data_IF_473856737612
#
_entry.id   IF_473856737612
#
_cell.length_a   1.000
_cell.length_b   1.000
_cell.length_c   1.000
_cell.angle_alpha   90.00
_cell.angle_beta   90.00
_cell.angle_gamma   90.00
#
_symmetry.space_group_name_H-M   'P 1'
#
loop_
_entity.id
_entity.type
_entity.pdbx_description
1 polymer ?
#
# COMPACT_ATOMS: atom_id res chain seq x y z
N UNK A 1 -51.05 -34.58 9.56
CA UNK A 1 -50.09 -34.16 10.54
C UNK A 1 -49.02 -33.93 9.42
N UNK A 2 -48.48 -32.67 9.07
CA UNK A 2 -48.27 -31.84 9.44
C UNK A 2 -46.93 -31.38 8.93
N UNK A 3 -46.61 -31.57 7.82
CA UNK A 3 -45.26 -30.72 7.16
C UNK A 3 -44.99 -29.38 7.60
N UNK A 4 -43.88 -28.93 8.57
CA UNK A 4 -43.29 -28.28 8.99
C UNK A 4 -42.39 -27.87 7.78
N UNK A 5 -42.28 -26.65 6.71
CA UNK A 5 -42.46 -25.59 5.97
C UNK A 5 -41.44 -24.66 6.86
N UNK A 6 -40.22 -24.59 6.92
CA UNK A 6 -39.71 -23.38 7.09
C UNK A 6 -39.33 -22.71 6.15
N UNK A 7 -39.54 -22.25 4.75
CA UNK A 7 -38.97 -21.09 4.25
C UNK A 7 -38.60 -19.94 4.82
N UNK A 8 -37.51 -19.19 4.89
CA UNK A 8 -37.14 -18.04 5.18
C UNK A 8 -37.90 -17.17 4.15
N UNK A 9 -38.70 -16.42 5.03
CA UNK A 9 -39.59 -15.29 4.05
C UNK A 9 -38.32 -13.87 4.33
N UNK A 10 -37.79 -13.48 3.36
CA UNK A 10 -37.59 -12.41 2.43
C UNK A 10 -36.87 -12.26 1.31
N UNK A 11 -37.86 -12.68 -0.08
CA UNK A 11 -37.90 -12.71 -1.45
C UNK A 11 -38.78 -11.88 -1.88
N UNK A 12 -38.98 -10.36 -2.16
CA UNK A 12 -39.49 -9.71 -2.69
C UNK A 12 -38.76 -8.47 -2.73
N UNK A 13 -38.44 -7.43 -4.02
CA UNK A 13 -38.54 -7.72 -5.55
C UNK A 13 -37.86 -6.78 -6.29
N UNK A 14 -36.37 -7.69 -6.88
CA UNK A 14 -35.97 -6.98 -8.37
C UNK A 14 -35.22 -7.89 -8.78
N UNK A 15 -35.72 -8.06 -10.20
CA UNK A 15 -34.96 -8.80 -11.04
C UNK A 15 -34.35 -10.29 -11.10
N UNK A 16 -34.88 -10.90 -10.81
CA UNK A 16 -34.80 -12.08 -10.14
C UNK A 16 -35.37 -13.49 -11.30
N UNK A 17 -35.55 -13.18 -12.77
CA UNK A 17 -35.44 -14.31 -13.55
C UNK A 17 -34.11 -14.84 -14.19
N UNK A 18 -33.57 -15.72 -14.18
CA UNK A 18 -32.04 -16.43 -14.01
C UNK A 18 -32.15 -16.52 -15.85
N UNK A 19 -31.31 -15.63 -16.55
CA UNK A 19 -31.69 -15.40 -17.97
C UNK A 19 -29.98 -15.83 -18.37
N UNK A 20 -28.69 -15.37 -17.35
CA UNK A 20 -27.55 -14.91 -17.44
C UNK A 20 -26.87 -16.24 -17.61
N UNK A 21 -25.95 -16.46 -18.99
CA UNK A 21 -25.02 -17.86 -19.12
C UNK A 21 -23.92 -17.45 -18.26
N UNK A 22 -23.12 -18.08 -18.24
CA UNK A 22 -21.68 -18.69 -17.39
C UNK A 22 -20.72 -17.40 -18.20
N UNK A 23 -21.06 -16.99 -19.28
CA UNK A 23 -20.09 -16.07 -20.36
C UNK A 23 -20.72 -14.84 -20.32
N UNK A 24 -21.53 -14.41 -20.17
CA UNK A 24 -22.56 -13.46 -19.73
C UNK A 24 -22.02 -12.72 -17.89
N UNK A 25 -21.79 -13.89 -17.42
CA UNK A 25 -21.20 -13.75 -15.99
C UNK A 25 -19.67 -12.97 -16.20
N UNK A 26 -19.14 -14.21 -16.43
CA UNK A 26 -18.02 -13.83 -16.69
C UNK A 26 -17.45 -12.71 -17.50
N UNK A 27 -17.99 -11.76 -18.71
CA UNK A 27 -17.89 -10.92 -18.88
C UNK A 27 -17.43 -9.81 -18.04
N UNK A 28 -19.23 -9.56 -16.99
CA UNK A 28 -19.45 -8.40 -16.12
C UNK A 28 -18.84 -8.21 -15.27
N UNK A 29 -18.69 -9.65 -14.34
CA UNK A 29 -17.54 -9.76 -13.26
C UNK A 29 -16.23 -9.83 -12.93
N UNK A 30 -15.87 -10.66 -14.46
CA UNK A 30 -14.43 -10.20 -14.55
C UNK A 30 -13.84 -11.68 -13.80
N UNK A 31 -14.55 -12.12 -13.28
CA UNK A 31 -14.18 -13.38 -12.20
C UNK A 31 -14.41 -15.03 -13.70
N UNK A 32 -12.92 -15.62 -13.38
CA UNK A 32 -12.56 -16.93 -14.51
C UNK A 32 -14.02 -18.18 -13.86
N UNK A 33 -14.48 -18.47 -14.75
CA UNK A 33 -15.51 -19.31 -14.64
C UNK A 33 -15.22 -20.46 -13.39
N UNK A 34 -14.07 -21.13 -12.73
CA UNK A 34 -13.75 -22.19 -11.86
C UNK A 34 -13.84 -21.37 -10.93
N UNK A 35 -13.17 -20.04 -10.72
CA UNK A 35 -13.57 -19.28 -9.37
C UNK A 35 -14.73 -19.35 -8.91
N UNK A 36 -15.77 -19.30 -10.27
CA UNK A 36 -17.30 -18.77 -9.76
C UNK A 36 -17.87 -20.40 -9.61
N UNK A 37 -17.10 -21.38 -10.17
CA UNK A 37 -17.82 -22.56 -9.22
C UNK A 37 -17.25 -23.21 -8.17
N UNK A 38 -15.79 -22.72 -8.23
CA UNK A 38 -15.21 -22.90 -6.20
C UNK A 38 -16.23 -22.22 -5.10
N UNK A 39 -16.72 -20.77 -5.79
CA UNK A 39 -17.43 -20.27 -4.53
C UNK A 39 -18.53 -20.62 -4.19
N UNK A 40 -19.08 -21.09 -5.43
CA UNK A 40 -20.41 -22.04 -5.22
C UNK A 40 -20.56 -23.41 -4.46
N UNK A 41 -19.46 -24.18 -4.50
CA UNK A 41 -19.29 -25.28 -3.87
C UNK A 41 -18.84 -24.75 -2.12
N UNK A 42 -18.06 -23.77 -2.07
CA UNK A 42 -17.73 -23.51 -0.59
C UNK A 42 -18.42 -22.78 0.06
N UNK A 43 -19.07 -22.06 -0.31
CA UNK A 43 -20.18 -20.58 0.39
C UNK A 43 -21.49 -21.14 0.05
N UNK A 44 -21.94 -21.63 -0.80
CA UNK A 44 -23.35 -21.20 -1.40
C UNK A 44 -23.42 -20.00 -2.08
N UNK A 45 -22.27 -19.47 -2.72
CA UNK A 45 -22.67 -18.32 -2.96
C UNK A 45 -21.67 -17.67 -4.56
N UNK A 46 -22.61 -17.28 -6.02
CA UNK A 46 -23.80 -17.23 -5.57
C UNK A 46 -24.75 -18.63 -5.68
N UNK A 47 -25.98 -18.48 -6.05
CA UNK A 47 -27.06 -19.69 -5.66
C UNK A 47 -28.18 -19.58 -7.66
N UNK A 48 -26.79 -20.13 -8.33
CA UNK A 48 -27.95 -20.52 -9.76
C UNK A 48 -28.55 -21.01 -10.21
N UNK A 49 -29.67 -21.16 -10.59
CA UNK A 49 -30.88 -22.41 -11.15
C UNK A 49 -30.25 -22.74 -12.62
N UNK A 50 -30.80 -24.07 -11.96
CA UNK A 50 -30.33 -25.06 -13.64
C UNK A 50 -31.48 -25.21 -14.52
N UNK A 51 -31.37 -25.05 -15.50
CA UNK A 51 -31.93 -25.54 -16.80
C UNK A 51 -32.38 -27.22 -16.59
N UNK A 52 -33.02 -27.67 -17.26
CA UNK A 52 -33.88 -28.85 -17.51
C UNK A 52 -32.25 -29.53 -17.94
N UNK A 53 -31.52 -29.27 -18.69
CA UNK A 53 -30.72 -30.01 -19.59
C UNK A 53 -28.99 -29.53 -18.59
N UNK A 54 -29.58 -29.22 -17.14
CA UNK A 54 -28.21 -29.20 -16.15
C UNK A 54 -27.40 -28.33 -15.95
N UNK A 55 -27.49 -27.11 -17.27
CA UNK A 55 -26.71 -25.85 -17.06
C UNK A 55 -26.90 -24.98 -16.63
N UNK A 56 -26.22 -24.13 -15.94
CA UNK A 56 -26.42 -22.90 -14.48
C UNK A 56 -26.61 -21.74 -15.47
N UNK A 57 -27.85 -21.33 -15.23
CA UNK A 57 -28.40 -19.87 -15.35
C UNK A 57 -28.42 -18.80 -13.99
N UNK A 58 -28.10 -17.59 -14.16
CA UNK A 58 -27.63 -17.02 -12.84
C UNK A 58 -28.51 -15.45 -13.43
N UNK A 59 -29.47 -14.94 -12.07
CA UNK A 59 -30.16 -14.05 -12.18
C UNK A 59 -29.30 -12.76 -12.02
N UNK A 60 -29.55 -11.43 -12.27
CA UNK A 60 -29.13 -10.09 -12.35
C UNK A 60 -28.54 -10.39 -10.15
N UNK A 61 -29.30 -10.54 -9.58
CA UNK A 61 -29.29 -10.35 -8.53
C UNK A 61 -27.59 -11.34 -7.82
N UNK A 62 -27.88 -12.79 -8.74
CA UNK A 62 -26.57 -13.32 -8.44
C UNK A 62 -25.20 -12.85 -9.25
N UNK A 63 -25.43 -11.68 -10.29
CA UNK A 63 -24.20 -11.20 -10.69
C UNK A 63 -24.06 -9.49 -10.05
N UNK A 64 -25.13 -8.83 -9.23
CA UNK A 64 -24.67 -8.46 -8.19
C UNK A 64 -24.09 -8.65 -6.71
N UNK A 65 -24.86 -9.91 -6.52
CA UNK A 65 -23.67 -10.37 -5.54
C UNK A 65 -22.47 -10.98 -5.74
N UNK A 66 -21.57 -11.42 -6.80
CA UNK A 66 -20.61 -11.52 -7.13
C UNK A 66 -19.75 -10.47 -7.45
N UNK A 67 -20.72 -9.09 -7.98
CA UNK A 67 -19.97 -7.65 -8.16
C UNK A 67 -19.52 -7.12 -6.12
N UNK A 68 -20.59 -7.11 -5.65
CA UNK A 68 -20.19 -6.88 -4.12
C UNK A 68 -19.44 -7.90 -3.39
N UNK A 69 -19.08 -9.22 -3.24
CA UNK A 69 -17.68 -9.93 -3.11
C UNK A 69 -16.57 -9.53 -3.85
N UNK A 70 -16.61 -9.69 -4.88
CA UNK A 70 -15.31 -8.97 -5.66
C UNK A 70 -15.13 -7.43 -5.36
N UNK A 71 -15.87 -6.87 -4.74
CA UNK A 71 -15.68 -5.39 -4.39
C UNK A 71 -15.20 -5.46 -3.02
N UNK A 72 -15.40 -6.35 -2.31
CA UNK A 72 -14.53 -6.68 -0.95
C UNK A 72 -13.11 -7.63 -1.12
N UNK A 73 -13.04 -7.86 -1.85
CA UNK A 73 -11.62 -8.83 -2.24
C UNK A 73 -10.96 -7.79 -2.28
N UNK A 74 -11.07 -7.07 -3.32
CA UNK A 74 -10.34 -5.64 -3.69
C UNK A 74 -9.89 -5.07 -2.67
N UNK A 75 -10.87 -4.50 -1.66
CA UNK A 75 -10.61 -3.80 -0.74
C UNK A 75 -10.32 -5.00 0.43
N UNK A 76 -9.02 -5.91 0.07
CA UNK A 76 -7.98 -6.42 1.26
C UNK A 76 -8.62 -8.03 1.62
N UNK A 77 -10.14 -8.01 1.72
CA UNK A 77 -11.00 -9.23 2.70
C UNK A 77 -10.62 -10.38 1.52
N UNK A 78 -10.43 -11.56 2.45
CA UNK A 78 -10.32 -13.39 1.79
C UNK A 78 -11.91 -13.46 1.77
N UNK A 79 -11.71 -14.06 0.87
CA UNK A 79 -13.47 -14.53 0.53
C UNK A 79 -14.25 -15.31 1.34
N UNK A 80 -13.59 -15.91 2.23
CA UNK A 80 -14.06 -16.39 3.40
C UNK A 80 -14.82 -15.46 4.23
N UNK A 81 -14.14 -14.37 4.72
CA UNK A 81 -14.64 -13.25 5.44
C UNK A 81 -15.48 -12.40 4.53
N UNK A 82 -15.21 -12.37 3.20
CA UNK A 82 -16.85 -11.49 2.81
C UNK A 82 -17.62 -12.39 2.49
N UNK A 83 -17.44 -13.54 2.55
CA UNK A 83 -19.18 -14.28 2.33
C UNK A 83 -19.47 -14.27 4.16
N UNK A 84 -18.86 -14.49 5.30
CA UNK A 84 -19.31 -14.27 6.42
C UNK A 84 -19.94 -12.75 6.48
N UNK A 85 -19.29 -11.86 6.09
CA UNK A 85 -19.92 -10.50 6.43
C UNK A 85 -21.35 -10.36 5.67
N UNK A 86 -21.64 -10.81 4.12
CA UNK A 86 -22.64 -11.13 3.45
C UNK A 86 -23.75 -12.08 3.95
N UNK A 87 -23.48 -12.72 4.80
CA UNK A 87 -24.52 -14.04 5.82
C UNK A 87 -24.61 -13.09 6.83
N UNK A 88 -23.73 -12.35 7.57
CA UNK A 88 -24.36 -11.42 9.16
C UNK A 88 -25.40 -10.40 8.08
N UNK A 89 -24.85 -9.77 7.38
CA UNK A 89 -25.49 -8.66 6.86
C UNK A 89 -27.26 -9.09 6.67
N UNK A 90 -27.71 -10.15 5.79
CA UNK A 90 -28.46 -11.07 5.30
C UNK A 90 -29.40 -11.26 6.88
N UNK A 91 -29.04 -12.37 7.83
CA UNK A 91 -29.01 -12.50 9.05
C UNK A 91 -29.42 -11.38 9.62
N UNK A 92 -29.45 -9.76 9.87
CA UNK A 92 -29.18 -8.61 10.34
C UNK A 92 -30.68 -7.95 9.60
N UNK A 93 -31.38 -8.66 8.57
CA UNK A 93 -31.99 -8.34 7.94
C UNK A 93 -31.52 -6.96 7.23
N UNK A 94 -30.54 -6.96 7.22
CA UNK A 94 -30.18 -6.03 6.00
C UNK A 94 -29.95 -6.08 4.63
N UNK A 95 -30.04 -5.88 3.75
CA UNK A 95 -29.97 -6.93 1.84
C UNK A 95 -28.52 -5.79 1.99
N UNK A 96 -27.11 -7.12 1.66
CA UNK A 96 -26.21 -5.99 1.23
C UNK A 96 -26.40 -5.38 -0.10
N UNK A 97 -26.98 -6.15 -0.72
CA UNK A 97 -26.87 -4.96 -2.24
C UNK A 97 -27.97 -3.91 -2.39
N UNK A 98 -28.92 -3.51 -1.32
CA UNK A 98 -29.63 -2.49 -1.22
C UNK A 98 -28.72 -1.08 -0.49
N UNK A 99 -27.89 -1.54 0.21
CA UNK A 99 -26.71 -0.65 1.16
C UNK A 99 -25.88 -0.18 -0.12
N UNK A 100 -25.77 -0.47 -1.25
CA UNK A 100 -24.85 -0.48 -2.42
C UNK A 100 -26.10 0.85 -2.83
N UNK A 101 -27.24 0.87 -3.10
CA UNK A 101 -27.93 1.29 -4.16
C UNK A 101 -28.49 2.81 -3.29
N UNK A 102 -28.48 2.92 -2.03
CA UNK A 102 -28.84 3.93 -1.18
C UNK A 102 -27.51 4.87 -0.88
N UNK A 103 -26.40 4.55 -1.69
CA UNK A 103 -24.79 5.44 -1.86
C UNK A 103 -24.62 5.92 -3.14
N UNK A 104 -25.66 6.50 -3.86
CA UNK A 104 -25.96 7.33 -5.09
C UNK A 104 -27.16 7.92 -5.19
N UNK A 105 -27.41 9.40 -5.82
CA UNK A 105 -27.79 10.06 -5.79
C UNK A 105 -28.89 9.74 -6.87
N UNK A 106 -29.99 9.98 -6.66
CA UNK A 106 -31.43 9.87 -7.57
C UNK A 106 -31.22 11.05 -8.62
N UNK A 107 -31.50 10.71 -10.02
CA UNK A 107 -31.18 11.68 -11.35
C UNK A 107 -32.11 12.67 -11.17
N UNK A 108 -32.67 14.02 -10.62
CA UNK A 108 -33.75 14.18 -11.26
C UNK A 108 -33.86 14.75 -12.82
N UNK A 109 -34.88 14.21 -13.73
CA UNK A 109 -35.21 14.68 -14.97
C UNK A 109 -35.49 16.05 -14.88
N UNK A 110 -35.28 16.91 -15.74
CA UNK A 110 -35.88 18.33 -16.09
C UNK A 110 -37.11 17.93 -17.51
N UNK A 111 -37.62 18.46 -18.07
CA UNK A 111 -38.87 18.24 -18.72
C UNK A 111 -38.64 19.49 -19.85
N UNK A 112 -38.55 18.68 -21.16
CA UNK A 112 -38.33 19.57 -22.40
C UNK A 112 -39.21 21.11 -22.33
N UNK A 113 -39.13 22.32 -22.51
CA UNK A 113 -39.75 23.53 -22.98
C UNK A 113 -39.26 23.74 -24.59
N UNK A 114 -39.65 23.89 -25.69
CA UNK A 114 -39.21 23.95 -26.60
C UNK A 114 -39.27 25.42 -26.69
N UNK A 115 -38.30 26.13 -27.18
CA UNK A 115 -38.96 27.06 -28.30
C UNK A 115 -37.35 28.18 -29.35
N UNK A 116 -37.24 27.93 -30.52
CA UNK A 116 -36.33 28.31 -31.27
C UNK A 116 -35.81 29.82 -30.91
N UNK A 117 -34.60 30.32 -31.23
CA UNK A 117 -34.30 30.85 -32.17
C UNK A 117 -32.62 31.10 -32.48
N UNK A 118 -32.52 30.81 -33.67
CA UNK A 118 -31.12 30.80 -34.60
C UNK A 118 -31.09 32.07 -35.11
N UNK A 119 -29.45 32.51 -34.33
CA UNK A 119 -28.65 33.52 -35.03
C UNK A 119 -27.25 33.40 -34.59
N UNK A 120 -26.56 33.83 -35.71
CA UNK A 120 -25.50 33.21 -36.42
C UNK A 120 -24.70 34.26 -35.67
N UNK A 121 -23.14 34.47 -35.24
CA UNK A 121 -22.01 35.27 -35.21
C UNK A 121 -21.06 34.29 -35.07
N UNK A 122 -19.90 34.47 -36.37
CA UNK A 122 -18.49 33.86 -36.39
C UNK A 122 -17.46 34.84 -35.06
N UNK A 123 -16.59 34.74 -34.91
CA UNK A 123 -15.84 34.53 -33.89
C UNK A 123 -14.61 35.92 -33.47
N UNK A 124 -14.30 36.17 -32.12
CA UNK A 124 -12.91 36.30 -31.97
C UNK A 124 -12.21 35.34 -31.65
N UNK A 125 -10.96 35.58 -31.73
CA UNK A 125 -9.88 34.92 -31.14
C UNK A 125 -8.95 36.35 -30.47
N UNK A 126 -8.87 36.14 -29.20
CA UNK A 126 -7.57 37.04 -28.23
C UNK A 126 -7.32 36.04 -27.18
N UNK A 127 -5.90 35.43 -28.10
CA UNK A 127 -5.12 35.20 -27.09
C UNK A 127 -4.53 36.51 -26.24
N UNK A 128 -5.25 35.67 -24.44
CA UNK A 128 -3.98 37.21 -23.82
C UNK A 128 -3.46 36.21 -22.23
N UNK A 129 -2.65 36.21 -22.55
CA UNK A 129 -2.01 35.68 -21.26
C UNK A 129 -2.42 36.39 -19.97
N UNK A 130 -2.83 35.33 -19.09
CA UNK A 130 -3.07 36.04 -17.80
C UNK A 130 -1.46 35.96 -17.58
N UNK A 131 -1.53 36.84 -16.76
CA UNK A 131 -0.08 37.16 -15.99
C UNK A 131 -0.56 35.88 -14.88
N UNK A 132 0.21 35.16 -14.31
CA UNK A 132 -0.02 34.77 -13.26
C UNK A 132 0.08 35.65 -12.00
N UNK A 133 -0.74 35.28 -11.43
CA UNK A 133 -0.74 36.18 -9.84
C UNK A 133 -0.51 34.95 -9.25
N UNK A 134 0.64 35.15 -8.11
CA UNK A 134 1.18 34.26 -7.39
C UNK A 134 0.54 33.80 -6.70
N UNK A 135 -0.40 32.66 -6.88
CA UNK A 135 -0.76 32.32 -5.39
C UNK A 135 -0.35 31.63 -3.85
N UNK A 136 -0.64 32.98 -3.15
CA UNK A 136 0.03 32.43 -2.07
C UNK A 136 0.14 31.59 -0.88
N UNK A 137 1.38 30.49 -0.27
CA UNK A 137 1.16 29.72 0.35
C UNK A 137 -0.11 29.29 1.02
N UNK A 138 -0.77 30.43 1.90
CA UNK A 138 -1.97 29.86 2.52
C UNK A 138 -3.14 29.06 1.73
N UNK A 139 -3.30 29.55 0.20
CA UNK A 139 -4.15 28.55 -0.59
C UNK A 139 -3.87 27.63 -0.50
N UNK A 140 -2.50 26.39 -0.76
CA UNK A 140 -2.13 25.44 -1.48
C UNK A 140 -2.41 24.69 0.32
N UNK A 141 -2.44 25.62 1.25
CA UNK A 141 -2.56 25.11 2.61
C UNK A 141 -3.89 24.51 3.38
N UNK A 142 -4.99 25.57 2.89
CA UNK A 142 -6.50 25.39 2.99
C UNK A 142 -6.71 24.60 2.11
N UNK A 143 -6.19 24.22 0.73
CA UNK A 143 -6.85 22.93 -0.03
C UNK A 143 -6.68 21.51 0.46
N UNK A 144 -5.15 21.43 0.85
CA UNK A 144 -4.42 20.40 1.53
C UNK A 144 -5.46 20.46 2.79
N UNK A 145 -5.74 21.16 3.63
CA UNK A 145 -6.50 20.78 4.89
C UNK A 145 -7.88 20.62 4.36
N UNK A 146 -8.79 21.26 3.97
CA UNK A 146 -9.82 20.87 3.10
C UNK A 146 -10.08 19.03 2.56
N UNK A 147 -9.12 18.96 2.11
CA UNK A 147 -8.51 17.35 1.40
C UNK A 147 -8.50 16.36 2.41
N UNK A 148 -7.51 16.74 4.14
CA UNK A 148 -7.17 15.94 4.54
C UNK A 148 -8.73 15.38 5.68
N UNK A 149 -9.58 16.45 5.88
CA UNK A 149 -10.79 16.67 6.67
C UNK A 149 -11.72 16.14 6.27
N UNK A 150 -11.93 16.40 4.87
CA UNK A 150 -12.63 15.06 3.72
C UNK A 150 -12.43 13.93 3.96
N UNK A 151 -11.17 13.41 3.91
CA UNK A 151 -10.65 12.32 3.83
C UNK A 151 -10.72 11.64 5.54
N UNK A 152 -10.61 12.19 6.39
CA UNK A 152 -10.82 11.88 7.92
C UNK A 152 -12.74 11.57 7.85
N UNK A 153 -13.76 12.32 7.19
CA UNK A 153 -14.84 12.12 7.22
C UNK A 153 -15.19 11.41 6.16
N UNK A 154 -14.83 10.78 5.91
CA UNK A 154 -14.67 9.55 4.25
C UNK A 154 -16.08 10.55 3.11
N UNK A 155 -15.51 11.81 3.00
CA UNK A 155 -15.98 12.52 2.00
C UNK A 155 -15.72 12.57 0.86
N UNK A 156 -15.49 11.41 -0.12
CA UNK A 156 -15.02 11.21 -1.28
C UNK A 156 -15.11 12.27 -1.97
N UNK A 157 -16.57 13.28 -2.23
CA UNK A 157 -16.87 13.82 -2.88
C UNK A 157 -16.30 15.43 -3.23
N UNK A 158 -16.07 15.75 -1.28
CA UNK A 158 -15.18 16.82 -0.98
C UNK A 158 -13.90 17.00 -1.45
N UNK A 159 -13.48 15.65 -0.99
CA UNK A 159 -12.23 15.21 -1.19
C UNK A 159 -11.47 15.49 -2.61
N UNK A 160 -12.82 15.17 -3.67
CA UNK A 160 -12.01 14.93 -5.06
C UNK A 160 -12.38 16.84 -5.73
N UNK A 161 -13.04 17.47 -5.02
CA UNK A 161 -13.73 18.41 -5.44
C UNK A 161 -12.34 19.28 -5.38
N UNK A 162 -11.97 18.87 -3.99
CA UNK A 162 -10.74 20.09 -3.36
C UNK A 162 -8.88 19.91 -4.21
N UNK A 163 -9.16 18.54 -4.87
CA UNK A 163 -8.07 18.23 -6.03
C UNK A 163 -8.65 18.70 -7.35
N UNK A 164 -9.48 19.08 -7.70
CA UNK A 164 -10.07 19.38 -9.02
C UNK A 164 -9.91 20.78 -9.34
N UNK A 165 -9.89 21.18 -7.89
CA UNK A 165 -9.90 23.17 -7.77
C UNK A 165 -8.61 23.20 -7.67
N UNK A 166 -7.87 22.82 -6.85
CA UNK A 166 -6.18 22.64 -6.99
C UNK A 166 -5.48 22.16 -8.48
N UNK A 167 -6.11 21.19 -9.02
CA UNK A 167 -5.03 21.06 -10.76
C UNK A 167 -5.51 21.78 -11.40
N UNK A 168 -7.23 22.75 -11.56
CA UNK A 168 -7.71 23.23 -12.05
C UNK A 168 -6.50 25.11 -12.18
N UNK A 169 -6.13 24.98 -10.79
CA UNK A 169 -5.23 26.41 -10.48
C UNK A 169 -4.05 26.54 -10.47
N UNK A 170 -3.09 25.12 -9.96
CA UNK A 170 -1.82 24.89 -9.84
C UNK A 170 -1.27 23.99 -10.58
N UNK A 171 0.30 23.90 -10.65
CA UNK A 171 1.29 22.84 -11.17
C UNK A 171 0.83 21.79 -10.99
N UNK A 172 0.61 20.68 -11.77
CA UNK A 172 0.29 19.16 -11.41
C UNK A 172 1.36 18.62 -10.35
N UNK A 173 2.46 18.88 -10.46
CA UNK A 173 3.77 18.50 -9.43
C UNK A 173 3.21 19.51 -8.30
N UNK A 174 3.15 20.39 -8.43
CA UNK A 174 2.78 21.64 -6.91
C UNK A 174 1.56 20.38 -6.20
N UNK A 175 0.68 20.37 -7.16
CA UNK A 175 -0.78 19.44 -6.31
C UNK A 175 -0.28 17.70 -5.60
N UNK A 176 0.40 17.54 -6.10
CA UNK A 176 1.17 16.31 -6.11
C UNK A 176 1.99 16.12 -5.01
N UNK A 177 2.69 16.91 -4.76
CA UNK A 177 4.03 16.88 -3.38
C UNK A 177 3.27 18.33 -2.27
N UNK A 178 2.60 19.20 -2.27
CA UNK A 178 2.05 19.95 -1.93
C UNK A 178 0.94 19.75 -1.09
N UNK A 179 0.27 18.85 -1.98
CA UNK A 179 -1.39 18.74 -1.04
C UNK A 179 -1.32 17.18 -1.21
N UNK A 180 -1.20 16.57 -2.09
CA UNK A 180 -1.37 14.94 -1.89
C UNK A 180 -0.05 14.24 -1.32
N UNK A 181 1.28 14.48 -1.53
CA UNK A 181 2.17 13.96 -0.73
C UNK A 181 2.12 14.38 1.00
N UNK A 182 1.97 15.72 1.10
CA UNK A 182 1.86 16.55 2.33
C UNK A 182 1.05 15.87 3.09
N UNK A 183 -0.13 15.87 2.73
CA UNK A 183 -1.43 15.35 3.07
C UNK A 183 -1.09 14.01 3.65
N UNK A 184 -0.87 13.13 2.87
CA UNK A 184 -0.63 11.45 3.70
C UNK A 184 0.42 11.75 4.34
N UNK A 185 1.61 12.56 4.59
CA UNK A 185 2.55 12.59 5.71
C UNK A 185 1.96 13.01 7.29
N UNK A 186 1.22 13.83 6.58
CA UNK A 186 0.11 14.49 8.12
C UNK A 186 -0.96 13.48 8.58
N UNK A 187 -1.09 12.73 7.65
CA UNK A 187 -2.57 11.52 7.97
C UNK A 187 -1.87 10.55 8.53
N UNK A 188 -0.74 10.08 7.96
CA UNK A 188 0.47 8.95 8.37
C UNK A 188 0.95 9.44 9.90
N UNK A 189 1.25 10.56 10.29
CA UNK A 189 1.38 11.04 11.57
C UNK A 189 0.78 11.11 12.69
N UNK A 190 -0.77 11.31 12.33
CA UNK A 190 -1.74 11.20 13.15
C UNK A 190 -2.25 10.06 13.31
N UNK A 191 -2.44 9.23 12.24
CA UNK A 191 -2.18 7.82 12.36
C UNK A 191 -1.37 7.13 13.46
N UNK A 192 -0.01 7.57 13.34
CA UNK A 192 0.78 7.24 14.09
C UNK A 192 0.62 7.81 15.80
N UNK A 193 0.04 8.95 15.70
CA UNK A 193 -0.08 9.58 16.94
C UNK A 193 -1.67 8.57 18.09
N UNK A 194 -1.92 7.71 16.96
CA UNK A 194 -3.13 7.32 17.43
C UNK A 194 -4.85 7.66 17.14
N UNK A 195 -4.59 9.19 16.14
CA UNK A 195 -5.60 10.09 16.56
C UNK A 195 -6.23 9.92 14.82
N UNK A 196 -5.99 9.44 14.11
CA UNK A 196 -6.32 8.94 13.14
C UNK A 196 -6.60 6.92 12.93
N UNK A 197 -7.90 6.42 12.64
CA UNK A 197 -8.04 4.83 12.26
C UNK A 197 -7.34 4.30 11.07
N UNK A 198 -7.19 3.36 10.69
CA UNK A 198 -6.49 2.72 9.76
C UNK A 198 -7.06 2.84 8.33
N UNK A 199 -8.57 2.75 8.72
CA UNK A 199 -9.95 2.60 7.68
C UNK A 199 -9.25 4.01 7.25
N UNK A 200 -9.08 5.18 7.45
CA UNK A 200 -9.29 6.68 7.00
C UNK A 200 -7.87 6.40 6.53
N UNK A 201 -6.72 6.41 6.95
CA UNK A 201 -5.58 6.27 6.38
C UNK A 201 -5.28 5.44 5.08
N UNK A 202 -6.54 4.25 5.14
CA UNK A 202 -6.56 3.36 3.85
C UNK A 202 -7.24 4.64 2.44
N UNK A 203 -8.66 4.75 3.24
CA UNK A 203 -9.20 6.01 2.44
C UNK A 203 -8.42 7.18 2.06
N UNK A 204 -7.79 7.40 2.03
CA UNK A 204 -6.82 8.79 1.56
C UNK A 204 -5.53 8.53 1.45
N UNK A 205 -4.90 7.40 1.36
CA UNK A 205 -4.07 6.85 0.61
C UNK A 205 -4.60 6.23 -0.67
N UNK A 206 -6.06 5.42 -0.94
CA UNK A 206 -6.44 4.80 -1.95
C UNK A 206 -7.04 5.98 -2.86
N UNK A 207 -7.05 6.96 -2.65
CA UNK A 207 -8.03 8.21 -3.05
C UNK A 207 -6.75 8.87 -4.33
N UNK A 208 -5.53 8.83 -3.29
CA UNK A 208 -4.46 9.48 -3.89
C UNK A 208 -3.76 9.05 -4.77
N UNK A 209 -3.55 7.63 -4.73
CA UNK A 209 -3.51 6.22 -5.42
C UNK A 209 -3.68 6.45 -7.00
N UNK A 210 -5.46 6.45 -6.76
CA UNK A 210 -6.39 6.26 -7.91
C UNK A 210 -5.94 7.61 -8.68
N UNK A 211 -5.94 8.73 -8.21
CA UNK A 211 -5.62 9.89 -8.67
C UNK A 211 -4.63 9.76 -9.73
N UNK A 212 -3.24 9.26 -8.99
CA UNK A 212 -2.14 9.73 -9.94
C UNK A 212 -1.92 8.37 -10.89
N UNK A 213 -2.59 7.40 -10.44
CA UNK A 213 -3.01 6.33 -11.69
C UNK A 213 -3.31 6.81 -13.44
N UNK A 214 -4.70 7.55 -12.69
CA UNK A 214 -5.59 8.43 -13.85
C UNK A 214 -4.39 8.73 -14.45
N UNK A 215 -3.68 10.08 -13.92
CA UNK A 215 -2.60 11.05 -14.41
C UNK A 215 -1.14 10.36 -15.13
N UNK A 216 -1.06 9.26 -14.61
CA UNK A 216 -0.01 8.95 -15.37
C UNK A 216 -0.16 8.13 -16.67
N UNK A 217 -1.98 7.27 -16.73
CA UNK A 217 -2.41 6.77 -17.92
C UNK A 217 -2.65 8.02 -18.58
N UNK A 218 -3.24 9.40 -18.70
CA UNK A 218 -2.83 10.58 -19.37
C UNK A 218 -1.75 10.98 -19.62
N UNK A 219 -0.66 10.74 -18.98
CA UNK A 219 0.53 10.66 -19.66
C UNK A 219 0.67 10.70 -20.95
N UNK A 220 1.71 11.70 -21.59
CA UNK A 220 2.03 11.68 -22.75
C UNK A 220 2.83 10.32 -23.28
N UNK A 221 2.60 9.63 -24.61
CA UNK A 221 4.03 8.53 -24.97
C UNK A 221 5.00 9.19 -24.50
N UNK A 222 6.23 8.05 -24.37
CA UNK A 222 8.00 8.49 -24.25
C UNK A 222 8.63 9.11 -25.33
N UNK A 223 8.96 10.00 -25.43
CA UNK A 223 9.76 10.79 -26.68
C UNK A 223 11.46 10.55 -26.34
N UNK A 224 11.63 9.75 -25.50
CA UNK A 224 12.96 9.86 -25.27
C UNK A 224 13.26 8.17 -25.41
N UNK A 225 14.86 8.00 -25.89
CA UNK A 225 15.49 6.86 -25.89
C UNK A 225 15.43 6.19 -24.37
N UNK A 226 15.81 4.82 -24.38
CA UNK A 226 16.03 4.39 -22.58
C UNK A 226 15.03 4.41 -21.89
N UNK A 227 14.80 3.42 -20.97
CA UNK A 227 14.09 2.93 -19.89
C UNK A 227 14.57 2.74 -18.64
N UNK A 228 13.24 3.00 -17.98
CA UNK A 228 13.71 3.57 -16.30
C UNK A 228 12.69 2.32 -15.81
N UNK A 229 13.42 1.61 -15.16
CA UNK A 229 12.18 0.44 -13.98
C UNK A 229 12.14 1.38 -12.72
N UNK A 230 10.80 1.43 -11.85
CA UNK A 230 10.73 2.30 -10.89
C UNK A 230 9.61 0.91 -10.00
N UNK A 231 10.47 0.84 -8.96
CA UNK A 231 9.97 0.24 -7.99
C UNK A 231 10.23 0.21 -6.48
N UNK A 232 9.50 -0.82 -5.77
CA UNK A 232 10.20 -0.95 -4.36
C UNK A 232 10.52 -2.61 -4.15
N UNK A 233 11.51 -2.42 -3.28
CA UNK A 233 12.62 -3.27 -2.98
C UNK A 233 11.53 -4.48 -2.01
N UNK A 234 11.98 -5.50 -1.51
CA UNK A 234 10.83 -6.68 -1.03
C UNK A 234 10.12 -5.74 0.43
N UNK A 235 9.11 -6.16 0.93
CA UNK A 235 8.21 -5.91 1.53
C UNK A 235 7.93 -4.41 1.83
N UNK A 236 8.55 -3.74 1.07
CA UNK A 236 7.90 -1.85 0.92
C UNK A 236 6.64 -1.87 0.01
N UNK A 237 5.82 -1.57 1.07
CA UNK A 237 4.50 -1.55 0.49
C UNK A 237 3.96 -0.12 0.08
N UNK A 238 4.35 1.22 0.31
CA UNK A 238 4.42 2.54 0.04
C UNK A 238 4.70 2.75 -1.16
N UNK A 239 4.01 2.77 -1.75
CA UNK A 239 3.58 2.95 -3.34
C UNK A 239 3.53 4.52 -4.28
N UNK A 240 2.79 5.53 -3.16
CA UNK A 240 2.98 6.70 -3.74
C UNK A 240 3.65 7.80 -3.96
N UNK A 241 4.96 7.32 -3.16
CA UNK A 241 6.26 8.02 -4.23
C UNK A 241 6.72 7.62 -5.51
N UNK A 242 7.11 6.49 -5.61
CA UNK A 242 7.77 5.54 -6.42
C UNK A 242 6.42 5.60 -7.89
N UNK A 243 5.27 6.08 -7.72
CA UNK A 243 4.18 5.99 -8.80
C UNK A 243 4.31 7.50 -9.29
N UNK A 244 4.56 8.60 -8.24
CA UNK A 244 4.51 9.66 -8.54
C UNK A 244 5.86 10.16 -9.45
N UNK A 245 7.06 9.90 -8.94
CA UNK A 245 8.11 9.68 -9.79
C UNK A 245 8.29 8.86 -11.23
N UNK A 246 6.77 7.69 -11.28
CA UNK A 246 6.91 7.09 -12.23
C UNK A 246 5.83 8.21 -13.41
N UNK A 247 5.10 8.84 -12.99
CA UNK A 247 4.33 9.78 -13.56
C UNK A 247 5.46 10.91 -13.87
N UNK A 248 6.01 11.65 -13.23
CA UNK A 248 7.03 13.04 -13.41
C UNK A 248 8.19 12.52 -14.57
N UNK A 249 8.71 11.46 -14.65
CA UNK A 249 9.54 10.86 -15.47
C UNK A 249 9.01 10.48 -17.05
N UNK A 250 7.58 10.40 -16.97
CA UNK A 250 6.91 10.10 -17.98
C UNK A 250 6.49 11.37 -18.59
N UNK A 251 5.93 12.30 -17.80
CA UNK A 251 6.11 13.81 -18.49
C UNK A 251 6.96 14.43 -18.96
N UNK A 252 8.08 14.10 -18.44
CA UNK A 252 9.56 14.07 -19.27
C UNK A 252 9.45 13.35 -20.30
N UNK A 253 9.14 12.69 -20.98
CA UNK A 253 9.14 11.47 -22.51
C UNK A 253 10.04 10.52 -22.04
N UNK A 254 10.58 10.11 -20.81
CA UNK A 254 11.28 8.93 -20.57
C UNK A 254 10.11 7.39 -20.74
N UNK A 255 10.72 6.56 -21.22
CA UNK A 255 10.10 5.12 -21.20
C UNK A 255 10.34 4.80 -19.63
N UNK A 256 8.97 4.88 -18.81
CA UNK A 256 9.16 4.31 -17.35
C UNK A 256 8.23 2.97 -17.56
N UNK A 257 9.13 1.82 -16.61
CA UNK A 257 7.96 0.56 -16.06
C UNK A 257 8.08 0.74 -14.93
N UNK A 258 6.98 0.67 -13.90
CA UNK A 258 6.48 0.75 -12.84
C UNK A 258 5.83 -0.36 -12.43
N UNK A 259 6.86 -1.38 -11.53
CA UNK A 259 6.19 -2.33 -10.92
C UNK A 259 5.71 -2.78 -9.58
N UNK A 260 5.00 -0.89 -9.19
CA UNK A 260 4.66 -1.43 -7.54
C UNK A 260 5.15 -1.67 -6.79
N UNK A 261 4.54 -2.41 -5.64
CA UNK A 261 5.45 -2.52 -4.67
C UNK A 261 6.27 -4.10 -4.27
N UNK A 262 7.10 -4.22 -3.04
CA UNK A 262 7.51 -5.65 -2.73
C UNK A 262 7.97 -6.51 -3.87
N UNK A 263 8.73 -6.06 -4.60
CA UNK A 263 9.51 -6.96 -5.48
C UNK A 263 10.63 -7.79 -5.09
N UNK A 264 10.44 -9.33 -5.38
CA UNK A 264 11.00 -9.94 -4.33
C UNK A 264 12.54 -9.59 -5.59
N UNK A 265 13.93 -9.45 -4.65
CA UNK A 265 15.05 -9.56 -5.56
C UNK A 265 14.86 -10.36 -7.09
N UNK A 266 14.62 -12.08 -7.13
CA UNK A 266 14.72 -12.81 -8.08
C UNK A 266 13.89 -12.39 -9.09
N UNK A 267 12.39 -12.21 -8.74
CA UNK A 267 11.98 -11.69 -9.78
C UNK A 267 12.52 -10.25 -10.55
N UNK A 268 13.04 -9.26 -9.83
CA UNK A 268 13.42 -8.07 -10.29
C UNK A 268 14.60 -8.61 -11.44
N UNK A 269 15.47 -9.70 -10.93
CA UNK A 269 16.14 -9.67 -12.17
C UNK A 269 16.38 -10.42 -13.30
N UNK A 270 15.22 -11.38 -12.70
CA UNK A 270 14.29 -11.64 -14.73
C UNK A 270 13.63 -10.42 -15.32
N UNK A 271 13.05 -9.14 -14.57
CA UNK A 271 12.35 -8.76 -15.46
C UNK A 271 13.94 -7.66 -15.84
N UNK A 272 14.69 -7.33 -14.99
CA UNK A 272 16.33 -6.38 -15.75
C UNK A 272 16.51 -7.07 -16.94
N UNK A 273 16.53 -8.55 -16.69
CA UNK A 273 17.23 -9.51 -18.18
C UNK A 273 16.22 -9.34 -19.18
N UNK A 274 15.05 -8.71 -18.88
CA UNK A 274 14.02 -8.85 -19.93
C UNK A 274 13.58 -8.04 -20.87
N UNK A 275 13.56 -6.85 -19.83
CA UNK A 275 13.44 -5.70 -20.13
C UNK A 275 14.20 -4.39 -20.54
N UNK A 276 15.86 -5.03 -19.83
CA UNK A 276 16.83 -3.98 -20.26
C UNK A 276 16.78 -2.70 -19.93
N UNK A 277 16.12 -2.74 -18.79
CA UNK A 277 16.11 -0.79 -18.40
C UNK A 277 17.81 -0.34 -18.62
N UNK A 278 17.94 0.98 -18.70
CA UNK A 278 19.20 1.82 -18.54
C UNK A 278 19.35 1.80 -17.20
N UNK A 279 18.30 2.67 -16.46
CA UNK A 279 18.04 2.68 -14.92
C UNK A 279 17.45 2.13 -14.04
N UNK A 280 17.34 1.64 -13.05
CA UNK A 280 16.70 0.92 -11.90
C UNK A 280 16.59 2.22 -11.05
N UNK A 281 15.45 2.55 -10.34
CA UNK A 281 14.94 3.50 -8.96
C UNK A 281 14.07 2.14 -8.03
N UNK A 282 14.79 2.47 -6.95
CA UNK A 282 14.20 1.95 -5.30
C UNK A 282 13.70 3.10 -4.72
N UNK A 283 12.89 2.82 -4.30
CA UNK A 283 11.86 4.02 -3.10
C UNK A 283 11.55 2.82 -2.00
N UNK A 284 11.90 3.25 -0.95
CA UNK A 284 11.98 2.60 0.53
C UNK A 284 11.64 3.69 1.55
N UNK A 285 10.61 3.40 2.42
CA UNK A 285 10.14 4.51 3.29
C UNK A 285 10.44 3.91 4.85
N UNK A 286 10.94 2.75 5.16
CA UNK A 286 11.26 2.21 6.66
C UNK A 286 12.83 1.54 6.18
N UNK A 287 12.80 1.57 7.43
CA UNK A 287 14.02 0.97 8.16
C UNK A 287 14.72 -0.69 7.65
N UNK A 288 13.41 -1.48 7.99
CA UNK A 288 14.08 -2.77 7.44
C UNK A 288 14.05 -2.69 5.40
N UNK A 289 12.57 -1.94 5.19
CA UNK A 289 12.70 -1.90 3.48
C UNK A 289 14.40 -1.04 2.86
N UNK A 290 14.98 -0.06 3.85
CA UNK A 290 15.97 0.13 3.35
C UNK A 290 17.40 -0.77 3.68
N UNK A 291 17.47 -1.81 4.52
CA UNK A 291 17.92 -3.50 4.68
C UNK A 291 18.00 -3.88 3.33
N UNK A 292 16.65 -4.53 2.63
CA UNK A 292 16.38 -5.37 2.19
C UNK A 292 16.27 -4.57 0.59
N UNK A 293 16.32 -2.89 0.45
CA UNK A 293 16.94 -2.08 -1.22
C UNK A 293 18.76 -2.40 -0.96
N UNK A 294 19.46 -1.93 0.44
CA UNK A 294 21.12 -2.44 0.39
C UNK A 294 21.60 -3.80 -0.33
N UNK A 295 20.59 -4.50 0.40
CA UNK A 295 21.33 -6.21 -0.37
C UNK A 295 20.73 -6.56 -1.92
N UNK A 296 19.64 -5.69 -2.82
CA UNK A 296 19.12 -5.63 -3.81
C UNK A 296 19.89 -4.43 -4.04
N UNK A 297 20.18 -3.45 -4.04
CA UNK A 297 21.68 -2.43 -4.72
C UNK A 297 22.96 -3.08 -5.01
N UNK A 298 23.60 -4.13 -3.88
CA UNK A 298 24.49 -4.59 -4.00
C UNK A 298 24.71 -5.87 -5.12
N UNK A 299 23.25 -6.74 -5.05
CA UNK A 299 23.63 -7.39 -6.55
C UNK A 299 22.98 -6.82 -7.83
N UNK A 300 22.37 -5.68 -7.70
CA UNK A 300 22.21 -4.66 -9.12
C UNK A 300 23.87 -4.27 -9.59
N UNK A 301 24.26 -3.55 -8.47
CA UNK A 301 26.07 -3.39 -8.86
C UNK A 301 26.96 -4.41 -9.05
N UNK A 302 26.93 -5.73 -8.87
CA UNK A 302 27.50 -6.76 -9.00
C UNK A 302 27.40 -6.97 -10.76
N UNK A 303 26.08 -7.00 -11.35
CA UNK A 303 25.82 -7.06 -12.57
C UNK A 303 25.99 -5.56 -13.44
N UNK A 304 26.94 -4.63 -12.81
CA UNK A 304 26.87 -3.77 -13.54
C UNK A 304 25.51 -2.89 -14.09
N UNK A 305 24.50 -3.04 -13.08
CA UNK A 305 22.96 -2.59 -13.27
C UNK A 305 22.98 -0.92 -13.02
N UNK A 306 22.88 0.35 -13.17
CA UNK A 306 22.97 1.78 -12.46
C UNK A 306 21.54 1.76 -12.10
N UNK A 307 22.28 2.33 -10.56
CA UNK A 307 20.85 2.37 -9.35
C UNK A 307 20.55 3.72 -9.20
N UNK A 308 19.58 4.26 -9.06
CA UNK A 308 19.32 5.39 -8.34
C UNK A 308 18.03 4.74 -6.88
N UNK A 309 18.07 5.50 -6.00
CA UNK A 309 17.22 5.51 -4.79
C UNK A 309 16.79 6.72 -3.89
N UNK A 310 15.15 6.25 -3.65
CA UNK A 310 15.35 7.40 -2.49
C UNK A 310 14.04 7.01 -1.44
N UNK A 311 13.41 7.94 -0.68
CA UNK A 311 12.76 7.40 0.13
C UNK A 311 12.96 7.91 1.57
N UNK A 312 12.09 8.19 2.62
CA UNK A 312 11.87 8.57 3.36
C UNK A 312 13.01 8.70 4.18
N UNK A 313 13.05 7.30 4.65
CA UNK A 313 14.17 6.56 5.77
C UNK A 313 15.30 7.09 5.51
N UNK A 314 16.30 7.31 4.19
CA UNK A 314 17.79 8.08 3.91
C UNK A 314 17.63 9.54 3.98
N UNK A 315 16.11 10.06 4.29
CA UNK A 315 16.50 11.28 4.88
C UNK A 315 16.43 11.47 6.45
N UNK A 316 15.70 10.56 7.11
CA UNK A 316 15.86 10.65 8.87
C UNK A 316 17.02 9.73 8.71
N UNK A 317 17.78 8.87 8.05
CA UNK A 317 18.94 8.07 8.71
C UNK A 317 19.96 8.92 7.55
N UNK A 318 20.51 9.56 7.09
CA UNK A 318 21.91 9.83 6.70
C UNK A 318 22.78 8.93 6.31
N UNK A 319 23.19 8.36 7.78
CA UNK A 319 24.30 7.21 7.52
C UNK A 319 23.71 5.93 7.06
N UNK A 320 22.62 5.57 6.71
CA UNK A 320 22.61 4.73 5.44
C UNK A 320 22.76 4.74 4.33
N UNK A 321 22.52 6.19 3.66
CA UNK A 321 22.53 6.66 2.35
C UNK A 321 23.82 5.97 1.87
N UNK A 322 25.37 6.70 3.11
CA UNK A 322 26.13 6.14 2.67
C UNK A 322 26.69 4.59 2.36
N UNK A 323 25.76 3.67 2.54
CA UNK A 323 26.35 2.08 2.53
C UNK A 323 25.38 1.98 1.43
N UNK A 324 24.30 2.62 0.70
CA UNK A 324 24.33 1.97 -0.08
C UNK A 324 24.64 2.12 -2.02
N UNK A 325 25.16 1.32 -2.55
CA UNK A 325 25.58 1.33 -3.90
C UNK A 325 24.28 1.94 -5.04
N UNK A 326 24.76 3.19 -5.26
CA UNK A 326 23.47 4.14 -6.07
C UNK A 326 23.32 5.37 -6.25
N UNK A 327 22.90 5.81 -7.24
CA UNK A 327 22.70 7.64 -7.02
C UNK A 327 21.37 7.60 -5.98
N UNK A 328 21.71 8.98 -5.26
CA UNK A 328 21.22 9.13 -3.96
C UNK A 328 20.07 10.16 -4.60
N UNK A 329 18.60 10.27 -4.94
CA UNK A 329 17.62 11.52 -5.34
C UNK A 329 17.17 12.22 -4.60
N UNK A 330 17.87 12.39 -3.56
CA UNK A 330 17.71 14.03 -2.78
C UNK A 330 16.79 13.15 -1.91
N UNK A 331 16.42 14.48 -1.08
CA UNK A 331 15.49 14.65 -0.15
C UNK A 331 13.70 15.53 -0.59
N UNK A 332 13.84 16.01 -1.63
CA UNK A 332 12.78 16.68 -2.44
C UNK A 332 12.54 15.79 -3.89
N UNK A 333 11.40 15.87 -4.29
CA UNK A 333 10.72 15.20 -5.76
C UNK A 333 11.36 16.45 -6.86
N UNK A 334 11.49 17.48 -6.58
CA UNK A 334 11.49 18.30 -7.39
C UNK A 334 12.67 18.52 -7.85
N UNK A 335 13.88 18.12 -7.22
CA UNK A 335 15.51 17.82 -7.90
C UNK A 335 15.31 16.65 -8.78
N UNK A 336 14.49 15.45 -8.95
CA UNK A 336 14.52 14.05 -8.89
C UNK A 336 14.68 14.29 -10.41
N UNK A 337 13.90 15.05 -11.29
CA UNK A 337 14.41 14.82 -12.77
C UNK A 337 15.42 15.42 -13.39
N UNK A 338 16.27 16.94 -12.92
CA UNK A 338 17.63 17.19 -13.69
C UNK A 338 18.66 15.88 -12.91
N UNK A 339 18.93 15.16 -12.24
CA UNK A 339 19.36 14.03 -11.31
C UNK A 339 19.38 13.10 -12.37
N UNK A 340 18.10 12.52 -12.64
CA UNK A 340 18.05 11.16 -13.49
C UNK A 340 18.25 11.97 -14.63
N UNK A 341 18.30 13.10 -15.25
CA UNK A 341 18.99 13.17 -16.82
C UNK A 341 19.96 13.37 -16.63
N UNK A 342 20.78 14.03 -15.60
CA UNK A 342 22.58 13.63 -15.65
C UNK A 342 22.56 12.04 -15.62
N UNK A 343 22.14 10.83 -14.86
CA UNK A 343 22.36 9.70 -14.56
C UNK A 343 22.32 9.43 -16.17
N UNK A 344 20.67 9.52 -16.97
CA UNK A 344 20.38 8.76 -17.67
C UNK A 344 21.56 9.10 -18.95
N UNK A 345 22.33 10.42 -19.23
CA UNK A 345 23.28 10.63 -20.30
C UNK A 345 24.69 10.24 -20.09
N UNK A 346 25.10 9.27 -19.40
CA UNK A 346 26.12 8.69 -18.50
C UNK A 346 26.00 7.72 -17.53
N UNK A 347 25.23 6.41 -18.08
CA UNK A 347 24.63 5.47 -16.07
C UNK A 347 25.63 4.67 -16.00
N UNK A 348 26.28 4.90 -15.21
CA UNK A 348 27.84 4.29 -14.49
C UNK A 348 26.85 3.61 -13.24
N UNK A 349 27.50 2.36 -12.92
CA UNK A 349 26.98 1.33 -11.64
C UNK A 349 27.88 2.14 -11.09
N UNK A 350 27.28 2.31 -9.20
CA UNK A 350 28.14 2.78 -8.53
C UNK A 350 28.37 1.56 -7.45
N UNK A 351 29.50 1.59 -6.88
CA UNK A 351 29.71 0.20 -6.12
C UNK A 351 29.80 1.30 -4.63
N UNK A 352 29.86 -0.10 -3.56
CA UNK A 352 29.65 0.39 -2.38
C UNK A 352 30.89 0.71 -1.87
N UNK A 353 31.13 1.73 -1.13
CA UNK A 353 32.88 1.82 -0.32
C UNK A 353 33.07 0.57 1.10
N UNK A 354 31.96 -0.13 1.33
CA UNK A 354 31.82 -0.42 2.53
C UNK A 354 31.34 -2.11 2.63
N UNK A 355 32.44 -2.93 3.10
CA UNK A 355 32.32 -4.38 3.36
C UNK A 355 30.98 -4.36 4.82
N UNK A 356 30.03 -4.98 4.83
CA UNK A 356 29.17 -5.77 6.30
C UNK A 356 30.61 -6.38 7.15
N UNK A 357 30.49 -6.08 8.14
CA UNK A 357 31.04 -7.22 8.80
C UNK A 357 31.09 -8.19 9.30
N UNK A 358 32.46 -9.27 8.73
CA UNK A 358 32.04 -10.86 8.85
C UNK A 358 31.24 -11.18 9.85
N UNK A 359 31.21 -10.51 11.32
CA UNK A 359 30.63 -11.30 12.17
C UNK A 359 29.03 -10.64 12.02
N UNK A 360 28.49 -9.25 11.79
CA UNK A 360 26.83 -9.24 11.29
C UNK A 360 26.25 -10.22 10.17
N UNK A 361 26.90 -11.00 9.20
CA UNK A 361 26.30 -11.20 8.51
C UNK A 361 26.49 -13.17 9.13
N UNK A 362 26.97 -13.37 10.16
CA UNK A 362 27.15 -14.50 10.51
C UNK A 362 26.25 -14.09 11.29
N UNK A 363 26.05 -13.14 12.10
CA UNK A 363 24.86 -13.29 13.38
C UNK A 363 23.47 -13.17 12.76
N UNK A 364 22.73 -12.80 11.23
CA UNK A 364 22.40 -12.29 10.33
C UNK A 364 21.60 -14.02 10.33
N UNK A 365 22.45 -14.42 9.63
CA UNK A 365 22.62 -16.03 9.13
C UNK A 365 22.08 -17.25 10.82
N UNK A 366 22.69 -16.99 11.78
CA UNK A 366 22.67 -17.66 12.63
C UNK A 366 20.88 -17.39 13.70
N UNK A 367 20.74 -15.74 13.42
CA UNK A 367 19.07 -15.57 13.65
C UNK A 367 17.79 -16.04 13.36
N UNK A 368 18.51 -15.77 11.63
CA UNK A 368 17.09 -16.34 10.96
C UNK A 368 17.30 -17.57 10.74
N UNK A 369 18.27 -18.66 10.86
CA UNK A 369 17.81 -19.96 11.49
C UNK A 369 17.52 -20.48 12.78
N UNK A 370 17.70 -19.76 13.54
CA UNK A 370 16.79 -20.25 14.86
C UNK A 370 15.57 -19.18 14.99
N UNK A 371 15.14 -18.41 14.35
CA UNK A 371 14.39 -17.32 14.06
C UNK A 371 12.89 -17.74 15.13
N UNK A 372 12.35 -19.04 13.98
CA UNK A 372 11.22 -19.76 14.14
C UNK A 372 11.05 -20.95 15.48
N UNK A 373 12.26 -21.04 15.96
CA UNK A 373 12.50 -21.76 17.34
C UNK A 373 12.30 -20.79 18.43
N UNK A 374 13.08 -19.77 18.35
CA UNK A 374 13.03 -18.68 19.35
C UNK A 374 11.29 -18.30 19.58
N UNK A 375 10.57 -18.03 17.92
CA UNK A 375 9.42 -18.21 18.26
C UNK A 375 8.33 -18.82 18.50
N UNK A 376 8.61 -19.98 18.67
CA UNK A 376 7.41 -21.01 18.73
C UNK A 376 7.65 -21.21 20.31
N UNK A 377 9.18 -21.22 21.07
CA UNK A 377 9.09 -21.38 22.55
C UNK A 377 8.83 -20.24 23.54
N UNK A 378 8.53 -18.67 22.45
CA UNK A 378 8.14 -17.97 22.87
C UNK A 378 6.71 -17.89 22.85
N UNK A 379 6.23 -18.49 21.93
CA UNK A 379 4.22 -18.44 22.10
C UNK A 379 4.07 -19.62 23.05
N UNK A 380 4.58 -20.72 23.43
CA UNK A 380 4.26 -21.43 23.91
C UNK A 380 3.66 -21.11 25.78
N UNK A 381 4.85 -20.05 25.92
CA UNK A 381 5.06 -19.55 27.15
C UNK A 381 4.05 -18.14 27.62
N UNK A 382 3.61 -17.42 26.46
CA UNK A 382 2.54 -16.52 26.45
C UNK A 382 1.39 -17.12 25.98
N UNK A 383 1.16 -17.98 24.87
CA UNK A 383 -0.27 -18.16 24.58
C UNK A 383 -0.92 -18.61 25.84
N UNK A 384 -1.01 -18.77 27.05
CA UNK A 384 -1.95 -19.29 28.11
C UNK A 384 -1.81 -17.81 28.97
N UNK A 385 -1.39 -16.49 28.25
CA UNK A 385 -1.96 -15.31 28.60
C UNK A 385 -2.87 -14.70 28.25
N UNK A 386 -3.40 -13.62 28.53
CA UNK A 386 -4.72 -12.70 28.38
C UNK A 386 -4.58 -11.42 26.79
N UNK A 387 -3.73 -12.18 26.16
CA UNK A 387 -2.43 -11.52 24.53
C UNK A 387 -3.64 -11.73 23.20
N UNK A 388 -3.56 -10.76 23.08
CA UNK A 388 -4.36 -10.59 21.74
C UNK A 388 -3.58 -11.63 20.98
N UNK A 389 -3.63 -12.82 19.91
CA UNK A 389 -2.85 -13.25 19.10
C UNK A 389 -2.27 -12.78 18.09
N UNK A 390 -3.47 -11.78 17.67
CA UNK A 390 -2.44 -10.55 16.27
C UNK A 390 -1.57 -9.34 16.93
N UNK A 391 -1.80 -9.48 17.94
CA UNK A 391 -1.06 -8.32 18.42
C UNK A 391 0.48 -8.88 18.66
N UNK A 392 0.80 -10.28 19.40
CA UNK A 392 1.66 -11.04 19.23
C UNK A 392 2.50 -11.30 17.86
N UNK A 393 1.06 -11.67 17.07
CA UNK A 393 2.02 -11.89 15.81
C UNK A 393 2.63 -10.32 15.58
N UNK A 394 2.33 -9.50 15.08
CA UNK A 394 2.74 -8.08 14.86
C UNK A 394 3.74 -7.61 15.92
N UNK A 395 3.79 -7.90 16.96
CA UNK A 395 5.16 -7.83 17.92
C UNK A 395 6.43 -8.46 17.24
N UNK A 396 6.20 -9.71 16.86
CA UNK A 396 7.30 -11.08 16.31
C UNK A 396 7.56 -10.39 14.85
N UNK A 397 6.86 -10.25 13.87
CA UNK A 397 7.45 -9.37 12.71
C UNK A 397 7.75 -8.54 12.68
N UNK A 398 7.42 -7.30 13.72
CA UNK A 398 8.06 -6.08 13.76
C UNK A 398 9.44 -6.28 14.81
N UNK A 399 9.89 -6.90 15.91
CA UNK A 399 11.30 -7.49 16.07
C UNK A 399 12.07 -7.99 15.03
N UNK A 400 11.60 -9.21 14.65
CA UNK A 400 12.21 -9.50 13.18
C UNK A 400 12.71 -8.71 12.41
N UNK A 401 12.16 -7.60 11.29
CA UNK A 401 12.40 -7.15 10.51
C UNK A 401 13.25 -5.89 11.27
N UNK A 402 13.14 -5.45 12.41
CA UNK A 402 14.22 -4.56 13.12
C UNK A 402 15.33 -5.12 13.03
N UNK A 403 15.25 -6.30 13.68
CA UNK A 403 16.83 -7.31 14.42
C UNK A 403 17.57 -7.34 13.08
N UNK A 404 17.06 -7.89 11.75
CA UNK A 404 17.32 -8.24 10.43
C UNK A 404 18.15 -7.23 9.69
N UNK A 405 16.89 -5.99 10.27
CA UNK A 405 17.53 -4.48 9.53
C UNK A 405 18.77 -3.81 10.15
N UNK A 406 18.73 -4.42 11.40
CA UNK A 406 20.09 -3.55 12.14
C UNK A 406 21.34 -4.38 11.76
N UNK A 407 21.15 -5.71 11.66
CA UNK A 407 22.28 -6.43 11.61
C UNK A 407 22.97 -6.48 9.93
N UNK A 408 22.26 -6.26 9.25
CA UNK A 408 22.25 -5.81 7.56
C UNK A 408 22.87 -4.59 7.49
N UNK A 409 22.32 -3.36 7.92
CA UNK A 409 22.63 -1.92 7.85
C UNK A 409 24.10 -2.27 9.14
N UNK A 410 24.60 -3.01 9.50
CA UNK A 410 25.90 -3.14 10.79
C UNK A 410 25.53 -2.17 11.48
N UNK A 411 24.20 -1.44 12.18
CA UNK A 411 24.29 -0.55 13.36
C UNK A 411 23.12 -0.95 14.12
N UNK A 412 23.40 -0.87 15.63
CA UNK A 412 22.74 -1.57 16.68
C UNK A 412 21.54 -0.48 17.07
N UNK A 413 22.21 0.41 16.86
CA UNK A 413 20.95 2.04 17.61
C UNK A 413 19.70 1.70 16.98
N UNK A 414 19.62 1.23 15.52
CA UNK A 414 18.53 1.38 15.01
C UNK A 414 17.60 0.25 15.53
N UNK A 415 18.24 -1.07 16.44
CA UNK A 415 17.23 -1.45 17.35
C UNK A 415 16.63 -0.56 18.56
N UNK A 416 17.30 -0.10 18.92
CA UNK A 416 16.67 1.13 20.49
C UNK A 416 15.93 1.79 19.62
N UNK A 417 15.92 1.94 18.52
CA UNK A 417 14.46 3.13 18.14
C UNK A 417 13.16 2.49 17.12
N UNK A 418 13.52 0.83 17.34
CA UNK A 418 12.82 0.25 16.62
C UNK A 418 12.05 -0.09 17.81
N UNK A 419 12.43 -0.46 18.81
CA UNK A 419 11.75 -0.99 20.07
C UNK A 419 11.02 0.16 21.04
N UNK A 420 11.40 1.27 20.62
CA UNK A 420 10.60 2.26 21.02
C UNK A 420 9.03 2.42 20.13
N UNK A 421 9.50 2.20 18.95
CA UNK A 421 8.13 2.23 18.32
C UNK A 421 6.59 0.95 18.36
N UNK A 422 7.61 -0.13 18.70
CA UNK A 422 7.13 -1.21 19.32
C UNK A 422 6.14 -1.12 20.46
N UNK A 423 6.78 -0.13 21.23
CA UNK A 423 5.88 -0.19 22.92
C UNK A 423 5.13 0.96 22.34
N UNK A 424 5.66 2.03 21.74
CA UNK A 424 4.06 2.99 21.21
C UNK A 424 3.37 2.38 20.36
N UNK A 425 3.66 1.35 19.50
CA UNK A 425 2.53 0.58 18.66
C UNK A 425 1.25 0.06 19.03
N UNK A 426 2.00 -1.05 19.94
CA UNK A 426 1.50 -1.93 20.82
C UNK A 426 0.78 -1.35 22.31
N UNK A 427 1.01 0.10 22.82
CA UNK A 427 0.20 0.30 23.31
C UNK A 427 -0.72 1.30 22.76
N UNK A 428 -0.53 1.69 21.87
CA UNK A 428 -1.47 2.82 21.66
C UNK A 428 -2.66 2.58 20.66
N UNK A 429 -2.90 1.55 20.19
CA UNK A 429 -3.54 0.33 19.56
C UNK A 429 -4.47 -0.42 19.92
N UNK A 430 -4.04 -0.10 21.49
CA UNK A 430 -5.11 -1.07 22.90
C UNK A 430 -4.48 -2.67 22.38
N UNK A 431 -3.65 -2.92 22.14
CA UNK A 431 -3.63 -4.61 21.91
C UNK A 431 -2.82 -5.13 22.76
N UNK A 432 -1.30 -4.15 23.58
CA UNK A 432 -0.89 -4.86 24.67
C UNK A 432 -0.99 -4.29 25.51
N UNK A 433 -1.06 -3.85 26.93
CA UNK A 433 -0.71 -3.26 28.25
C UNK A 433 0.93 -3.09 28.30
N UNK A 434 1.57 -2.45 28.70
CA UNK A 434 3.16 -2.14 28.97
C UNK A 434 3.36 -3.42 29.80
N UNK A 435 2.96 -4.11 31.09
CA UNK A 435 3.13 -5.01 31.43
C UNK A 435 3.31 -6.64 30.63
N UNK A 436 2.10 -6.28 29.57
CA UNK A 436 2.00 -7.63 28.51
C UNK A 436 3.46 -7.10 27.47
N UNK A 437 3.92 -6.39 27.18
CA UNK A 437 5.03 -5.97 26.76
C UNK A 437 6.46 -6.19 27.37
N UNK A 438 6.09 -6.26 28.35
CA UNK A 438 7.71 -6.55 28.91
C UNK A 438 7.22 -8.00 29.44
N UNK A 439 6.39 -8.73 29.23
CA UNK A 439 6.26 -10.10 29.26
C UNK A 439 6.77 -10.66 28.38
N UNK A 440 6.08 -10.05 26.84
CA UNK A 440 6.27 -10.31 25.82
C UNK A 440 7.91 -10.20 25.68
N UNK A 441 8.77 -9.24 25.68
CA UNK A 441 9.79 -9.08 25.23
C UNK A 441 10.79 -10.13 26.10
N UNK A 442 10.50 -9.58 27.77
CA UNK A 442 11.72 -10.61 28.40
C UNK A 442 11.38 -12.30 28.47
N UNK A 443 10.24 -12.80 27.50
CA UNK A 443 10.07 -14.38 27.17
C UNK A 443 10.91 -14.70 26.09
N UNK A 444 10.97 -13.61 25.17
CA UNK A 444 11.49 -13.38 23.94
C UNK A 444 13.18 -13.52 23.85
N UNK A 445 13.29 -12.58 24.89
CA UNK A 445 14.93 -12.53 25.68
C UNK A 445 15.17 -14.21 26.05
N UNK A 446 14.68 -14.74 26.76
CA UNK A 446 14.67 -16.32 27.73
C UNK A 446 14.47 -17.56 26.33
N UNK A 447 14.17 -17.05 25.38
CA UNK A 447 14.19 -18.05 23.94
C UNK A 447 15.24 -18.00 23.43
N UNK A 448 15.29 -16.50 23.24
CA UNK A 448 16.64 -16.50 22.09
C UNK A 448 17.92 -16.69 22.64
N UNK A 449 18.02 -16.84 23.95
CA UNK A 449 18.92 -17.01 24.96
C UNK A 449 19.63 -18.69 25.36
N UNK A 450 18.26 -19.18 25.04
CA UNK A 450 17.76 -20.94 24.81
C UNK A 450 18.45 -21.22 23.51
N UNK A 451 18.24 -20.89 22.55
CA UNK A 451 18.53 -21.12 21.07
C UNK A 451 19.14 -20.56 20.42
N UNK A 452 19.58 -19.32 20.73
CA UNK A 452 20.99 -18.99 19.82
C UNK A 452 22.72 -19.19 20.56
N UNK A 453 23.44 -19.83 19.77
CA UNK A 453 24.71 -20.07 20.59
C UNK A 453 25.46 -19.10 20.72
N UNK A 454 26.77 -19.18 21.61
CA UNK A 454 27.09 -18.25 22.41
C UNK A 454 27.77 -17.33 21.44
N UNK A 455 28.06 -17.64 20.90
CA UNK A 455 29.31 -16.54 19.79
C UNK A 455 28.30 -15.25 19.10
N UNK A 456 26.77 -15.64 19.32
CA UNK A 456 26.12 -15.22 18.27
C UNK A 456 25.24 -14.15 19.90
N UNK A 457 25.28 -14.30 20.98
CA UNK A 457 24.58 -13.77 22.14
C UNK A 457 24.64 -12.42 22.14
N UNK A 458 25.16 -11.89 21.73
CA UNK A 458 25.79 -10.15 21.75
C UNK A 458 24.31 -9.70 20.84
N UNK A 459 23.44 -10.12 20.10
CA UNK A 459 22.18 -9.69 20.04
C UNK A 459 21.17 -9.99 20.86
N UNK A 460 22.07 -10.77 21.85
CA UNK A 460 21.09 -10.65 23.19
C UNK A 460 21.16 -8.85 23.92
N UNK A 461 22.13 -8.55 24.14
CA UNK A 461 22.48 -7.63 24.27
C UNK A 461 21.85 -6.06 23.50
N UNK A 462 21.42 -6.47 22.40
CA UNK A 462 20.81 -5.59 21.32
C UNK A 462 19.23 -5.67 21.83
N UNK A 463 18.51 -7.15 22.04
CA UNK A 463 17.52 -7.04 22.16
C UNK A 463 17.21 -6.80 24.33
N UNK A 464 17.53 -7.19 24.91
CA UNK A 464 17.92 -6.19 26.42
C UNK A 464 17.35 -4.47 26.25
N UNK A 465 17.79 -4.09 25.08
CA UNK A 465 17.64 -2.54 25.20
C UNK A 465 16.04 -2.40 25.16
N UNK A 466 15.25 -3.18 24.10
CA UNK A 466 13.97 -3.27 24.12
C UNK A 466 13.27 -3.32 25.60
N UNK A 467 13.75 -3.85 26.83
CA UNK A 467 13.69 -3.74 28.16
C UNK A 467 14.00 -2.67 28.35
N UNK A 468 14.66 -1.68 28.34
CA UNK A 468 15.44 -0.62 29.20
C UNK A 468 15.41 0.53 27.92
N UNK A 469 14.29 1.19 27.32
CA UNK A 469 13.98 2.05 26.33
C UNK A 469 14.82 3.71 26.51
N UNK A 470 15.37 3.68 27.19
CA UNK A 470 15.83 5.46 28.81
C UNK A 470 17.56 4.96 28.64
N UNK A 471 18.27 3.43 28.01
CA UNK A 471 19.48 3.25 28.64
C UNK A 471 19.91 3.57 27.02
N UNK A 472 21.04 4.86 27.16
CA UNK A 472 21.76 4.89 26.47
C UNK A 472 22.71 4.09 25.89
N UNK A 473 23.21 3.31 24.65
CA UNK A 473 23.96 2.45 24.17
C UNK A 473 25.28 2.38 24.89
N UNK A 474 25.98 1.64 25.68
CA UNK A 474 27.17 1.68 25.93
C UNK A 474 28.30 1.27 24.90
#
# INVERSE_FOLDING_TARGET
MTSSDTTPANRQVSDGLPIYNLKAVVKETGLKPDTLRAWERRYGLPEPERTASGHRLYSQYDIDTLKWLTARLDEGLNISRAVALWQELISSGQNPLQLMVESSPQVRTPRPTHSDTVRQSQPPAIAQRIDAVPLSGDQIGRLRQIWIEACKAFDEESAEQALNQAFATLPLETVCIQIMQSGLATIGAEWQAGQMTVQQEHFASALAMRRLHALLNAAPSPTRSGAILITCPPEEEHTFTPLLLALMLRRRGWRVLYLGANVPIRDLEETIARAQPTLVILVAQQLHTAATLLQMSQKLAAQNMPLAFGGRIFVQEPAIKAQIPGYFLGSSVEKVEELVEEIMRSPQPQHAAQHTLPQHAQALHTFQTYSAQIQASTWDKIYATNIEPSAIKAAFEHLYKTIVASLVLGNVSYLVQGARWLRQYLSMHHAMSAEQIDLFVDTYLAAAETHLPPQDKFILQWVQTISQPDATPA
#
